data_IF_061805485922
#
_entry.id   IF_061805485922
#
_cell.length_a   1.000
_cell.length_b   1.000
_cell.length_c   1.000
_cell.angle_alpha   90.00
_cell.angle_beta   90.00
_cell.angle_gamma   90.00
#
_symmetry.space_group_name_H-M   'P 1'
#
loop_
_entity.id
_entity.type
_entity.pdbx_description
1 polymer ?
#
# COMPACT_ATOMS: atom_id res chain seq x y z
N UNK A 1 4.34 16.73 -2.97
CA UNK A 1 4.74 15.72 -4.08
C UNK A 1 4.70 15.74 -5.24
N UNK A 2 5.46 15.08 -6.08
CA UNK A 2 5.74 14.87 -7.70
C UNK A 2 4.67 14.16 -8.45
N UNK A 3 4.73 15.29 -9.66
CA UNK A 3 3.37 14.33 -10.68
C UNK A 3 3.69 13.07 -10.61
N UNK A 4 4.53 12.34 -11.27
CA UNK A 4 5.35 11.33 -11.37
C UNK A 4 4.92 10.15 -9.96
N UNK A 5 5.09 10.71 -9.03
CA UNK A 5 4.46 10.01 -7.77
C UNK A 5 2.85 9.75 -7.86
N UNK A 6 2.45 10.74 -7.87
CA UNK A 6 0.46 10.60 -8.22
C UNK A 6 0.31 9.39 -9.28
N UNK A 7 0.94 9.48 -10.18
CA UNK A 7 0.99 8.47 -11.06
C UNK A 7 0.91 7.48 -10.99
N UNK A 8 2.17 7.11 -10.40
CA UNK A 8 2.99 5.61 -9.46
C UNK A 8 1.36 5.17 -8.63
N UNK A 9 1.19 6.10 -7.68
CA UNK A 9 0.39 5.90 -6.47
C UNK A 9 -1.49 5.37 -7.22
N UNK A 10 -1.80 6.13 -8.60
CA UNK A 10 -2.78 5.82 -9.18
C UNK A 10 -2.67 4.25 -9.79
N UNK A 11 -1.59 4.10 -10.13
CA UNK A 11 -1.37 2.75 -10.90
C UNK A 11 -1.72 1.37 -9.76
N UNK A 12 -0.76 1.75 -8.85
CA UNK A 12 -0.91 1.24 -7.28
C UNK A 12 -1.75 1.14 -6.75
N UNK A 13 -3.12 1.73 -7.31
CA UNK A 13 -4.33 1.85 -5.79
C UNK A 13 -5.01 0.90 -5.88
N UNK A 14 -4.93 -0.05 -6.73
CA UNK A 14 -5.55 -1.24 -6.78
C UNK A 14 -5.02 -2.42 -5.80
N UNK A 15 -3.70 -2.02 -6.04
CA UNK A 15 -3.20 -2.99 -5.55
C UNK A 15 -3.05 -2.88 -4.01
N UNK A 16 -2.55 -1.90 -3.88
CA UNK A 16 -2.56 -1.08 -2.48
C UNK A 16 -4.12 -1.28 -1.42
N UNK A 17 -5.19 -1.06 -2.23
CA UNK A 17 -6.50 -1.65 -1.68
C UNK A 17 -6.81 -3.26 -1.79
N UNK A 18 -6.35 -3.77 -2.67
CA UNK A 18 -6.47 -5.58 -2.49
C UNK A 18 -5.19 -5.87 -1.00
N UNK A 19 -4.34 -5.40 -1.35
CA UNK A 19 -2.86 -5.37 -0.23
C UNK A 19 -3.89 -5.37 1.63
N UNK A 20 -4.15 -4.10 1.95
CA UNK A 20 -4.81 -3.84 2.43
C UNK A 20 -6.14 -4.76 3.39
N UNK A 21 -6.64 -4.76 2.13
CA UNK A 21 -8.43 -6.11 2.52
C UNK A 21 -7.38 -7.12 3.06
N UNK A 22 -6.79 -8.20 2.04
CA UNK A 22 -5.71 -9.34 2.78
C UNK A 22 -5.10 -9.17 3.84
N UNK A 23 -4.37 -8.04 4.57
CA UNK A 23 -3.58 -7.95 5.51
C UNK A 23 -4.68 -7.37 6.73
N UNK A 24 -6.04 -7.42 6.40
CA UNK A 24 -7.07 -6.97 7.62
C UNK A 24 -7.50 -8.24 7.98
N UNK A 25 -8.05 -9.15 6.96
CA UNK A 25 -8.83 -10.47 6.98
C UNK A 25 -7.62 -11.15 7.87
N UNK A 26 -6.15 -11.42 6.80
CA UNK A 26 -5.20 -12.39 7.92
C UNK A 26 -4.93 -11.70 9.71
N UNK A 27 -5.07 -10.63 9.94
CA UNK A 27 -5.42 -10.11 11.12
C UNK A 27 -6.37 -10.98 12.23
N UNK A 28 -7.58 -10.86 11.57
CA UNK A 28 -8.77 -11.66 12.08
C UNK A 28 -8.57 -12.97 12.61
N UNK A 29 -7.91 -13.54 11.14
CA UNK A 29 -7.78 -14.93 11.19
C UNK A 29 -6.66 -15.75 12.47
N UNK A 30 -5.60 -14.73 12.41
CA UNK A 30 -4.88 -14.93 13.75
C UNK A 30 -5.44 -14.64 14.98
N UNK A 31 -5.94 -13.71 15.32
CA UNK A 31 -6.54 -13.41 16.34
C UNK A 31 -7.69 -14.49 17.47
N UNK A 32 -8.33 -15.61 16.50
CA UNK A 32 -8.94 -16.27 16.88
C UNK A 32 -8.08 -17.82 17.08
N UNK A 33 -7.00 -18.23 16.11
CA UNK A 33 -6.09 -19.31 16.57
C UNK A 33 -5.06 -18.74 17.48
N UNK A 34 -4.56 -17.94 17.56
CA UNK A 34 -3.34 -17.46 18.65
C UNK A 34 -3.70 -18.41 20.28
N UNK A 35 -4.72 -17.99 20.31
CA UNK A 35 -5.87 -18.75 21.83
C UNK A 35 -5.65 -19.86 22.41
N UNK A 36 -5.62 -20.85 20.56
CA UNK A 36 -6.18 -22.12 20.89
C UNK A 36 -5.08 -22.91 21.15
N UNK A 37 -3.54 -22.88 20.88
CA UNK A 37 -2.51 -23.45 21.22
C UNK A 37 -1.75 -23.32 22.21
N UNK A 38 -2.00 -22.94 23.26
CA UNK A 38 -1.55 -22.51 24.56
C UNK A 38 -2.59 -23.38 25.46
N UNK A 39 -2.54 -24.60 25.27
CA UNK A 39 -3.61 -25.58 26.33
C UNK A 39 -2.34 -26.15 27.18
N UNK A 40 -2.15 -25.67 28.22
CA UNK A 40 -1.76 -26.39 29.30
C UNK A 40 -0.11 -27.24 29.75
N UNK A 41 0.45 -27.62 28.27
CA UNK A 41 1.23 -28.14 28.11
C UNK A 41 2.44 -27.75 28.10
N UNK A 42 2.48 -26.02 28.43
CA UNK A 42 3.85 -25.52 28.30
C UNK A 42 4.60 -25.00 29.45
N UNK A 43 4.88 -25.77 30.40
CA UNK A 43 5.19 -26.08 32.02
C UNK A 43 6.61 -26.40 31.55
N UNK A 44 7.55 -25.85 31.23
CA UNK A 44 8.86 -25.23 31.84
C UNK A 44 9.66 -25.21 30.72
N UNK A 45 10.47 -23.85 30.34
CA UNK A 45 11.63 -23.73 29.82
C UNK A 45 12.82 -24.04 30.81
N UNK A 46 13.42 -24.67 29.56
CA UNK A 46 14.94 -25.26 29.98
C UNK A 46 15.86 -24.16 29.74
N UNK A 47 16.56 -23.40 30.25
CA UNK A 47 17.84 -22.82 29.95
C UNK A 47 18.99 -22.90 28.78
N UNK A 48 18.96 -22.19 28.39
CA UNK A 48 20.25 -21.69 27.87
C UNK A 48 20.46 -21.14 26.17
N UNK A 49 21.18 -20.03 26.28
CA UNK A 49 22.25 -19.62 25.09
C UNK A 49 21.56 -18.45 24.12
N UNK A 50 22.53 -17.41 24.28
CA UNK A 50 22.81 -16.69 23.26
C UNK A 50 21.97 -16.55 21.94
N UNK A 51 21.38 -15.07 21.76
CA UNK A 51 21.22 -14.69 20.20
C UNK A 51 19.96 -14.88 20.00
N UNK A 52 18.38 -13.41 20.32
CA UNK A 52 17.35 -13.18 20.16
C UNK A 52 16.55 -14.22 19.81
N UNK A 53 16.74 -15.59 21.07
CA UNK A 53 15.80 -16.55 21.02
C UNK A 53 14.38 -16.99 21.42
N UNK A 54 13.51 -16.19 20.76
CA UNK A 54 12.67 -15.88 21.78
C UNK A 54 11.56 -15.65 20.34
N UNK A 55 11.15 -16.68 19.65
CA UNK A 55 10.33 -16.92 18.41
C UNK A 55 8.82 -16.14 18.29
N UNK A 56 8.63 -15.54 19.70
CA UNK A 56 7.40 -14.66 20.26
C UNK A 56 7.65 -13.17 19.68
N UNK A 57 8.88 -13.02 20.10
CA UNK A 57 9.60 -11.60 19.57
C UNK A 57 9.74 -11.24 18.39
N UNK A 58 10.12 -12.33 17.54
CA UNK A 58 10.32 -12.01 16.05
C UNK A 58 8.71 -12.57 15.40
N UNK A 59 8.11 -12.91 16.10
CA UNK A 59 6.97 -13.26 15.17
C UNK A 59 6.21 -11.54 15.51
N UNK A 60 6.19 -11.14 16.64
CA UNK A 60 5.55 -9.41 17.14
C UNK A 60 6.55 -8.82 16.11
N UNK A 61 7.21 -8.85 16.17
CA UNK A 61 8.29 -7.55 15.18
C UNK A 61 7.74 -7.56 13.94
N UNK A 62 7.86 -8.82 13.33
CA UNK A 62 7.69 -8.94 11.82
C UNK A 62 6.33 -8.75 11.70
N UNK A 63 5.01 -8.76 12.69
CA UNK A 63 4.13 -8.30 12.75
C UNK A 63 3.52 -6.54 12.62
N UNK A 64 4.13 -6.38 13.99
CA UNK A 64 4.52 -4.84 13.71
C UNK A 64 4.94 -4.00 12.04
N UNK A 65 6.22 -5.01 11.69
CA UNK A 65 6.59 -4.54 10.22
C UNK A 65 5.02 -4.20 9.32
N UNK A 66 4.94 -5.21 9.40
CA UNK A 66 3.36 -5.40 8.66
C UNK A 66 2.26 -4.07 8.96
N UNK A 67 1.56 -3.99 10.01
CA UNK A 67 1.27 -2.69 10.51
C UNK A 67 1.66 -1.42 10.18
N UNK A 68 2.77 -1.06 10.16
CA UNK A 68 3.47 0.31 9.71
C UNK A 68 3.20 0.10 7.91
N UNK A 69 3.12 -1.01 7.19
CA UNK A 69 3.28 -0.87 5.62
C UNK A 69 2.00 -0.81 5.36
N UNK A 70 0.86 -1.34 6.70
CA UNK A 70 -0.97 -1.03 6.12
C UNK A 70 -0.82 0.36 6.06
N UNK A 71 -0.61 1.22 7.79
CA UNK A 71 -0.75 2.25 7.50
C UNK A 71 -0.46 3.81 6.43
N UNK A 72 1.04 3.23 6.03
CA UNK A 72 1.44 3.77 4.80
C UNK A 72 0.71 3.94 3.55
N UNK A 73 0.26 2.38 2.87
CA UNK A 73 -1.12 2.29 2.42
C UNK A 73 -2.15 3.32 2.50
N UNK A 74 -2.80 2.90 3.35
CA UNK A 74 -3.74 3.92 4.13
C UNK A 74 -3.68 4.89 4.00
N UNK A 75 -2.69 5.63 3.92
CA UNK A 75 -2.23 6.83 3.88
C UNK A 75 -2.40 7.55 2.48
N UNK A 76 -1.79 6.68 1.60
CA UNK A 76 -1.75 6.51 0.21
C UNK A 76 -2.83 6.66 -0.51
N UNK A 77 -3.81 5.59 -0.35
CA UNK A 77 -5.30 5.43 -0.74
C UNK A 77 -5.98 6.38 0.11
N UNK A 78 -5.66 7.28 0.82
CA UNK A 78 -6.81 8.12 1.46
C UNK A 78 -6.85 9.54 0.56
N UNK A 79 -5.24 10.05 0.15
CA UNK A 79 -4.79 10.84 -0.41
C UNK A 79 -5.46 11.19 -1.27
N UNK A 80 -5.57 9.80 -2.10
CA UNK A 80 -6.23 9.75 -3.83
C UNK A 80 -7.75 10.05 -3.40
N UNK A 81 -8.62 9.48 -2.71
CA UNK A 81 -9.57 9.55 -2.34
C UNK A 81 -10.30 10.60 -1.79
N UNK A 82 -9.77 11.58 -1.14
CA UNK A 82 -9.97 12.99 -0.59
C UNK A 82 -9.99 13.76 -1.90
N UNK A 83 -9.17 13.60 -3.32
CA UNK A 83 -9.47 14.15 -4.16
C UNK A 83 -9.83 14.20 -5.37
N UNK A 84 -10.78 12.87 -5.51
CA UNK A 84 -11.55 12.37 -6.47
C UNK A 84 -12.74 13.28 -6.69
N UNK A 85 -12.88 14.07 -5.73
CA UNK A 85 -13.92 15.16 -5.61
C UNK A 85 -13.55 16.64 -6.92
N UNK A 86 -11.98 16.68 -7.10
CA UNK A 86 -11.53 17.68 -8.06
C UNK A 86 -12.00 17.05 -9.74
N UNK A 87 -12.46 15.71 -10.32
CA UNK A 87 -12.73 15.59 -11.15
C UNK A 87 -13.85 15.39 -11.35
N UNK A 88 -14.39 16.15 -12.64
CA UNK A 88 -15.59 16.98 -12.68
C UNK A 88 -15.93 16.28 -14.12
N UNK A 89 -15.10 16.13 -15.21
CA UNK A 89 -15.42 15.93 -16.20
C UNK A 89 -15.80 14.61 -16.45
N UNK A 90 -17.12 14.27 -17.08
CA UNK A 90 -17.44 12.96 -17.06
C UNK A 90 -17.06 11.67 -17.57
N UNK A 91 -16.38 12.30 -18.46
CA UNK A 91 -15.23 10.95 -19.16
C UNK A 91 -13.84 11.14 -18.61
N UNK A 92 -13.06 12.09 -17.89
CA UNK A 92 -12.43 11.42 -16.71
C UNK A 92 -12.83 11.00 -15.57
N UNK A 93 -13.79 11.07 -14.78
CA UNK A 93 -14.52 9.96 -13.78
C UNK A 93 -14.24 8.75 -14.88
N UNK A 94 -14.79 8.31 -15.52
CA UNK A 94 -15.02 6.66 -16.18
C UNK A 94 -13.68 6.27 -16.32
N UNK A 95 -12.52 7.29 -16.90
CA UNK A 95 -11.10 6.41 -17.19
C UNK A 95 -10.82 6.80 -15.47
N UNK A 96 -10.93 7.29 -14.70
CA UNK A 96 -10.46 7.30 -13.17
C UNK A 96 -10.88 5.86 -12.22
N UNK A 97 -12.16 5.56 -12.61
CA UNK A 97 -13.05 4.66 -11.99
C UNK A 97 -12.33 3.39 -12.69
N UNK A 98 -12.41 3.12 -13.83
CA UNK A 98 -11.48 1.91 -14.67
C UNK A 98 -10.05 1.81 -13.59
N UNK A 99 -9.35 3.00 -13.99
CA UNK A 99 -8.10 2.90 -13.02
C UNK A 99 -8.00 2.42 -11.71
N UNK A 100 -8.90 3.07 -10.81
CA UNK A 100 -9.15 2.65 -9.09
C UNK A 100 -9.64 1.31 -9.58
N UNK A 101 -9.88 0.57 -10.54
CA UNK A 101 -10.48 -0.87 -10.69
C UNK A 101 -9.19 -1.64 -10.95
N UNK A 102 -8.14 -0.81 -11.24
CA UNK A 102 -6.94 -1.51 -11.99
C UNK A 102 -7.11 -2.35 -13.42
N UNK A 103 -7.75 -2.08 -14.20
CA UNK A 103 -7.61 -1.81 -15.82
C UNK A 103 -6.77 -1.40 -16.49
N UNK A 104 -6.18 -2.26 -16.98
CA UNK A 104 -4.58 -1.81 -18.05
C UNK A 104 -5.61 -0.17 -19.17
N UNK A 105 -4.67 0.90 -19.40
CA UNK A 105 -5.27 2.15 -19.91
C UNK A 105 -5.53 1.18 -21.42
N UNK A 106 -5.23 -0.15 -22.06
CA UNK A 106 -5.58 -0.52 -23.43
C UNK A 106 -6.96 -1.21 -23.29
N UNK A 107 -7.11 -1.59 -22.13
CA UNK A 107 -8.63 -1.99 -21.70
C UNK A 107 -9.73 -1.10 -21.60
N UNK A 108 -8.98 -0.05 -21.03
CA UNK A 108 -9.90 1.05 -20.99
C UNK A 108 -9.84 1.67 -22.16
N UNK A 109 -9.12 1.96 -23.42
CA UNK A 109 -9.30 2.38 -24.38
C UNK A 109 -10.18 1.94 -25.33
N UNK A 110 -10.24 0.57 -25.44
CA UNK A 110 -10.71 -0.67 -25.92
C UNK A 110 -12.30 -0.44 -25.28
N UNK A 111 -12.89 -0.66 -23.93
CA UNK A 111 -13.81 -0.10 -23.63
C UNK A 111 -14.90 1.27 -24.40
N UNK A 112 -14.03 2.01 -23.95
CA UNK A 112 -14.32 3.32 -24.14
C UNK A 112 -14.53 3.53 -25.99
N UNK A 113 -14.17 2.95 -26.13
CA UNK A 113 -13.66 3.21 -27.92
C UNK A 113 -12.40 4.36 -28.37
N UNK A 114 -11.91 4.80 -27.21
CA UNK A 114 -10.80 5.48 -27.56
C UNK A 114 -9.55 4.92 -27.90
N UNK A 115 -8.52 5.67 -28.62
CA UNK A 115 -7.17 4.99 -28.58
C UNK A 115 -6.32 4.80 -27.36
N UNK A 116 -5.01 4.79 -27.23
CA UNK A 116 -4.45 4.15 -26.02
C UNK A 116 -3.81 5.91 -25.82
N UNK A 117 -3.24 6.55 -26.83
CA UNK A 117 -2.70 8.18 -26.19
C UNK A 117 -3.67 8.83 -25.86
N UNK A 118 -5.07 8.59 -26.22
CA UNK A 118 -6.11 9.73 -25.96
C UNK A 118 -6.15 9.19 -24.49
N UNK A 119 -6.30 8.09 -24.05
CA UNK A 119 -6.59 7.55 -22.42
C UNK A 119 -5.64 8.00 -21.96
N UNK A 120 -4.44 7.85 -22.21
CA UNK A 120 -3.45 8.34 -21.42
C UNK A 120 -3.12 10.01 -21.60
N UNK A 121 -3.69 10.73 -22.16
CA UNK A 121 -3.93 12.01 -21.80
C UNK A 121 -4.87 12.57 -20.84
N UNK A 122 -5.99 11.79 -21.13
CA UNK A 122 -6.68 11.53 -20.07
C UNK A 122 -6.53 11.38 -18.73
N UNK A 123 -5.17 10.54 -18.67
CA UNK A 123 -5.10 9.81 -17.29
C UNK A 123 -4.18 11.47 -16.91
N UNK A 124 -3.20 11.56 -18.06
CA UNK A 124 -2.17 13.35 -17.67
C UNK A 124 -2.94 14.10 -16.95
N UNK A 125 -4.16 14.88 -17.76
CA UNK A 125 -5.31 15.58 -16.65
C UNK A 125 -5.82 15.31 -15.66
N UNK A 126 -5.80 13.92 -15.47
CA UNK A 126 -6.34 13.73 -13.92
C UNK A 126 -5.27 14.02 -12.94
N UNK A 127 -4.12 13.03 -13.27
CA UNK A 127 -2.68 13.41 -11.86
C UNK A 127 -2.66 14.79 -12.15
N UNK A 128 -2.52 15.51 -13.42
CA UNK A 128 -2.42 17.75 -13.11
C UNK A 128 -3.65 17.88 -12.06
N UNK A 129 -4.97 17.62 -12.37
CA UNK A 129 -5.91 17.78 -11.62
C UNK A 129 -5.78 18.06 -10.42
N UNK A 130 -4.83 16.75 -9.68
CA UNK A 130 -4.85 15.78 -8.49
C UNK A 130 -3.99 16.80 -7.77
N UNK A 131 -2.71 17.34 -8.39
CA UNK A 131 -1.76 17.50 -8.07
C UNK A 131 -1.36 19.24 -8.06
N UNK A 132 -2.44 20.03 -8.81
CA UNK A 132 -2.48 21.29 -8.02
C UNK A 132 -3.06 21.52 -6.69
N UNK A 133 -3.58 20.66 -6.12
CA UNK A 133 -3.88 21.02 -4.58
C UNK A 133 -3.20 20.46 -3.52
N UNK A 134 -2.23 19.96 -4.00
CA UNK A 134 -0.95 19.16 -3.18
C UNK A 134 -0.54 20.46 -2.02
N UNK A 135 -0.77 20.53 -0.42
CA UNK A 135 -0.01 21.40 0.09
C UNK A 135 1.36 20.19 0.58
N UNK A 136 2.69 20.44 0.50
CA UNK A 136 4.03 19.83 0.12
C UNK A 136 3.87 19.06 1.31
N UNK A 137 3.00 17.84 1.54
CA UNK A 137 3.82 16.64 1.94
C UNK A 137 5.15 16.42 2.08
N UNK A 138 6.08 16.85 3.27
CA UNK A 138 7.21 16.36 2.86
C UNK A 138 7.88 14.77 2.82
N UNK A 139 8.13 14.83 1.47
CA UNK A 139 8.82 13.43 1.32
C UNK A 139 8.62 12.31 2.10
N UNK A 140 8.09 11.04 2.09
CA UNK A 140 8.07 10.29 3.21
C UNK A 140 9.34 9.64 2.57
N UNK A 141 10.30 9.74 3.41
CA UNK A 141 11.60 9.20 2.56
C UNK A 141 11.66 7.88 2.47
N UNK A 142 11.86 8.00 1.20
CA UNK A 142 12.37 6.44 -0.08
C UNK A 142 13.31 5.72 0.98
N UNK A 143 12.77 4.58 1.30
CA UNK A 143 13.38 3.22 2.50
C UNK A 143 14.58 4.01 3.04
N UNK A 144 14.81 4.15 4.24
CA UNK A 144 16.04 3.94 5.16
C UNK A 144 16.60 2.44 5.07
N UNK A 145 17.52 2.90 3.79
CA UNK A 145 18.54 1.91 3.38
C UNK A 145 19.14 1.58 4.66
N UNK A 146 19.04 0.43 4.69
CA UNK A 146 19.89 -0.73 6.33
C UNK A 146 20.87 -0.33 6.11
N UNK A 147 22.03 0.46 6.07
CA UNK A 147 23.49 0.77 6.14
C UNK A 147 24.01 -0.82 6.42
N UNK A 148 24.75 -0.96 5.30
CA UNK A 148 25.48 -1.97 5.37
C UNK A 148 26.35 -1.61 6.89
N UNK A 149 25.66 -1.90 8.03
CA UNK A 149 26.71 -2.01 9.16
C UNK A 149 27.83 -2.94 9.09
N UNK A 150 29.00 -2.66 8.70
CA UNK A 150 30.34 -3.82 9.22
C UNK A 150 30.87 -4.34 9.52
N UNK A 151 30.99 -5.02 8.15
CA UNK A 151 31.87 -6.11 7.79
C UNK A 151 33.52 -5.29 7.77
N UNK A 152 33.89 -5.08 9.46
CA UNK A 152 35.63 -4.83 9.40
C UNK A 152 36.49 -5.82 9.86
N UNK A 153 37.14 -6.56 9.70
CA UNK A 153 38.48 -7.58 9.62
C UNK A 153 37.88 -8.73 10.35
#
# INVERSE_FOLDING_TARGET
MNKRQIEALLKDYHWMMNSIKLLRDSMEDAGEKLTAQYGIESVMPKAQGGGQSDPVAKETARREKRWNKVAQYEQKVKLIQDRIHLITDDREVEVLHWLLEGKSLRWIGKHMGLSHSHVNRIRESIVDKITVDVPDVPNVPEETDFAKATSTC
#
